data_IF_574037352219
#
_entry.id   IF_574037352219
#
_cell.length_a   1.000
_cell.length_b   1.000
_cell.length_c   1.000
_cell.angle_alpha   90.00
_cell.angle_beta   90.00
_cell.angle_gamma   90.00
#
_symmetry.space_group_name_H-M   'P 1'
#
loop_
_entity.id
_entity.type
_entity.pdbx_description
1 polymer ?
#
# COMPACT_ATOMS: atom_id res chain seq x y z
N UNK A 1 25.26 -16.17 23.99
CA UNK A 1 24.18 -15.62 23.73
C UNK A 1 23.37 -14.87 22.93
N UNK A 2 22.98 -15.51 21.54
CA UNK A 2 22.72 -14.84 20.72
C UNK A 2 21.88 -15.67 19.48
N UNK A 3 20.43 -15.62 20.53
CA UNK A 3 19.23 -16.53 19.36
C UNK A 3 18.09 -15.44 19.86
N UNK A 4 18.18 -14.63 19.61
CA UNK A 4 16.99 -13.62 19.42
C UNK A 4 16.35 -12.88 18.95
N UNK A 5 17.12 -12.57 17.51
CA UNK A 5 16.96 -11.39 16.84
C UNK A 5 16.26 -12.26 14.91
N UNK A 6 15.67 -13.30 15.27
CA UNK A 6 15.05 -14.20 14.13
C UNK A 6 13.80 -13.93 14.11
N UNK A 7 12.98 -13.68 15.13
CA UNK A 7 11.26 -14.19 14.86
C UNK A 7 11.00 -12.41 14.25
N UNK A 8 11.64 -11.21 14.62
CA UNK A 8 10.78 -9.92 15.03
C UNK A 8 10.91 -9.70 13.06
N UNK A 9 11.74 -10.50 12.39
CA UNK A 9 11.53 -9.30 10.69
C UNK A 9 10.84 -10.69 9.60
N UNK A 10 10.26 -11.59 10.39
CA UNK A 10 9.36 -12.45 9.33
C UNK A 10 7.70 -11.77 9.85
N UNK A 11 7.04 -10.98 11.14
CA UNK A 11 6.27 -10.73 11.33
C UNK A 11 6.12 -8.67 9.91
N UNK A 12 6.99 -8.47 10.07
CA UNK A 12 6.93 -6.98 9.77
C UNK A 12 7.35 -7.06 8.29
N UNK A 13 7.64 -8.07 7.64
CA UNK A 13 7.47 -8.39 6.06
C UNK A 13 6.23 -8.87 5.75
N UNK A 14 5.03 -9.32 6.64
CA UNK A 14 3.58 -10.32 6.27
C UNK A 14 2.93 -8.42 6.76
N UNK A 15 3.38 -7.32 7.37
CA UNK A 15 2.61 -6.18 7.20
C UNK A 15 2.69 -5.16 6.06
N UNK A 16 4.00 -5.15 5.85
CA UNK A 16 4.17 -4.78 4.08
C UNK A 16 3.56 -5.47 3.05
N UNK A 17 3.91 -6.68 2.95
CA UNK A 17 2.58 -7.43 2.26
C UNK A 17 1.21 -7.20 2.30
N UNK A 18 0.73 -6.94 3.98
CA UNK A 18 -0.91 -6.49 3.71
C UNK A 18 -1.17 -5.27 3.28
N UNK A 19 -0.26 -3.87 3.71
CA UNK A 19 -0.15 -2.49 3.00
C UNK A 19 -0.20 -2.68 1.85
N UNK A 20 0.71 -3.46 1.19
CA UNK A 20 1.08 -3.37 -0.13
C UNK A 20 -0.35 -4.22 -0.73
N UNK A 21 -0.47 -5.24 -0.72
CA UNK A 21 -1.92 -6.08 -1.45
C UNK A 21 -3.19 -4.98 -0.65
N UNK A 22 -3.25 -4.73 0.18
CA UNK A 22 -4.36 -4.06 0.78
C UNK A 22 -4.97 -2.69 -0.04
N UNK A 23 -3.25 -1.74 -0.51
CA UNK A 23 -3.07 -0.60 -1.51
C UNK A 23 -4.00 -1.12 -2.97
N UNK A 24 -3.63 -2.31 -3.48
CA UNK A 24 -3.60 -2.79 -4.78
C UNK A 24 -5.21 -3.11 -4.52
N UNK A 25 -5.49 -3.64 -3.91
CA UNK A 25 -7.19 -3.78 -3.75
C UNK A 25 -7.91 -2.62 -3.98
N UNK A 26 -7.34 -2.05 -3.38
CA UNK A 26 -8.05 -0.68 -3.18
C UNK A 26 -8.43 0.09 -4.48
N UNK A 27 -7.06 0.07 -5.39
CA UNK A 27 -6.97 0.57 -6.88
C UNK A 27 -7.61 -0.04 -7.59
N UNK A 28 -7.99 -1.85 -7.52
CA UNK A 28 -9.30 -2.47 -8.03
C UNK A 28 -10.25 -1.56 -7.58
N UNK A 29 -10.68 -1.48 -6.12
CA UNK A 29 -12.09 -1.10 -5.98
C UNK A 29 -12.63 0.27 -6.46
N UNK A 30 -11.38 1.24 -6.68
CA UNK A 30 -11.42 2.40 -7.13
C UNK A 30 -11.51 2.54 -9.11
N UNK A 31 -10.76 1.58 -9.68
CA UNK A 31 -10.94 0.91 -11.28
C UNK A 31 -13.08 1.18 -11.09
N UNK A 32 -13.08 -0.22 -10.37
CA UNK A 32 -14.50 -0.17 -10.71
C UNK A 32 -15.56 0.85 -10.51
N UNK A 33 -15.65 1.66 -9.38
CA UNK A 33 -16.07 2.69 -9.03
C UNK A 33 -16.06 3.71 -10.50
N UNK A 34 -14.94 3.59 -11.15
CA UNK A 34 -14.52 4.59 -12.39
C UNK A 34 -15.22 4.00 -13.48
N UNK A 35 -15.27 2.56 -13.44
CA UNK A 35 -15.84 2.42 -14.29
C UNK A 35 -17.83 2.21 -14.21
N UNK A 36 -18.54 2.81 -13.24
CA UNK A 36 -19.64 2.97 -12.75
C UNK A 36 -19.57 4.87 -13.29
N UNK A 37 -18.80 5.43 -13.54
CA UNK A 37 -19.10 6.87 -13.37
C UNK A 37 -19.02 6.94 -14.70
N UNK A 38 -19.91 8.00 -14.94
CA UNK A 38 -20.58 8.40 -16.15
C UNK A 38 -19.57 9.03 -16.83
N UNK A 39 -20.01 9.73 -18.42
CA UNK A 39 -18.25 10.33 -19.55
C UNK A 39 -18.34 11.60 -18.76
N UNK A 40 -19.37 12.34 -18.05
CA UNK A 40 -19.04 13.57 -17.80
C UNK A 40 -18.64 13.68 -16.10
N UNK A 41 -18.52 12.78 -15.36
CA UNK A 41 -18.06 12.79 -14.33
C UNK A 41 -19.35 13.11 -13.04
N UNK A 42 -20.39 13.29 -14.03
CA UNK A 42 -21.28 14.54 -12.87
C UNK A 42 -22.36 13.56 -11.74
N UNK A 43 -22.22 12.69 -11.77
CA UNK A 43 -22.83 11.43 -10.34
C UNK A 43 -21.37 11.23 -9.39
N UNK A 44 -22.21 10.85 -8.25
CA UNK A 44 -21.29 10.18 -6.93
C UNK A 44 -19.70 9.54 -7.25
N UNK A 45 -19.94 9.06 -8.22
CA UNK A 45 -18.91 8.07 -8.67
C UNK A 45 -17.53 8.53 -9.09
N UNK A 46 -18.20 9.09 -10.12
CA UNK A 46 -17.20 9.85 -11.10
C UNK A 46 -16.00 11.05 -10.03
N UNK A 47 -17.28 11.60 -9.24
CA UNK A 47 -16.92 12.68 -7.91
C UNK A 47 -15.66 11.90 -7.17
N UNK A 48 -15.80 10.95 -6.87
CA UNK A 48 -14.89 10.13 -5.52
C UNK A 48 -13.98 9.45 -6.01
N UNK A 49 -14.22 8.74 -7.48
CA UNK A 49 -13.03 7.91 -7.47
C UNK A 49 -11.40 8.81 -7.49
N UNK A 50 -11.28 9.99 -7.77
CA UNK A 50 -10.16 10.24 -8.04
C UNK A 50 -9.28 10.65 -6.48
N UNK A 51 -10.43 10.49 -5.68
CA UNK A 51 -10.28 10.59 -4.03
C UNK A 51 -9.64 9.48 -3.78
N UNK A 52 -10.50 8.37 -4.27
CA UNK A 52 -10.52 6.86 -4.08
C UNK A 52 -8.72 6.61 -4.97
N UNK A 53 -8.66 7.08 -5.79
CA UNK A 53 -7.22 6.67 -6.43
C UNK A 53 -5.94 7.25 -5.65
N UNK A 54 -6.21 8.89 -4.99
CA UNK A 54 -5.07 9.27 -4.26
C UNK A 54 -4.81 8.68 -2.91
N UNK A 55 -6.44 8.45 -2.18
CA UNK A 55 -6.20 7.00 -1.51
C UNK A 55 -5.24 5.96 -1.44
N UNK A 56 -5.66 5.03 -2.60
CA UNK A 56 -5.35 4.14 -2.69
C UNK A 56 -3.31 4.41 -2.93
N UNK A 57 -3.00 5.13 -3.31
CA UNK A 57 -1.91 5.43 -3.93
C UNK A 57 -1.11 5.66 -2.53
N UNK A 58 -1.36 6.43 -1.53
CA UNK A 58 -1.29 6.53 -0.52
C UNK A 58 -1.12 5.58 0.64
N UNK A 59 -1.56 4.83 0.97
CA UNK A 59 -1.55 3.75 0.97
C UNK A 59 0.04 2.43 0.88
N UNK A 60 -0.11 2.49 -0.25
CA UNK A 60 1.20 1.75 -1.20
C UNK A 60 2.18 2.83 -1.03
N UNK A 61 2.40 4.37 -1.04
CA UNK A 61 3.22 4.54 -0.60
C UNK A 61 4.03 4.56 1.10
N UNK A 62 2.95 4.67 1.99
CA UNK A 62 3.06 4.28 3.08
C UNK A 62 3.09 3.27 3.44
N UNK A 63 2.82 1.93 3.27
CA UNK A 63 3.51 0.73 2.81
C UNK A 63 4.95 0.83 2.45
N UNK A 64 5.60 1.33 1.38
CA UNK A 64 6.66 1.17 0.56
C UNK A 64 7.56 1.80 1.18
N UNK A 65 7.62 3.08 2.22
CA UNK A 65 8.30 4.36 3.11
C UNK A 65 8.54 3.47 4.48
N UNK A 66 7.58 2.30 5.12
CA UNK A 66 8.01 1.62 5.61
C UNK A 66 8.11 0.83 6.13
N UNK A 67 8.38 -0.29 4.51
CA UNK A 67 8.98 -1.07 4.37
C UNK A 67 10.78 -1.11 4.29
N UNK A 68 11.34 -0.10 3.42
CA UNK A 68 12.37 0.63 3.19
C UNK A 68 13.35 1.27 4.31
N UNK A 69 12.72 1.57 4.87
CA UNK A 69 13.43 2.12 6.73
C UNK A 69 13.66 0.70 7.23
N UNK A 70 13.90 -0.62 6.88
CA UNK A 70 14.35 -1.83 7.29
C UNK A 70 15.84 -2.31 6.80
N UNK A 71 15.28 -2.17 4.93
CA UNK A 71 16.64 -2.73 3.72
C UNK A 71 17.50 -2.21 3.87
N UNK A 72 18.21 -0.73 4.35
CA UNK A 72 18.92 -0.15 4.37
C UNK A 72 19.95 -0.23 5.51
N UNK A 73 19.22 -0.46 6.24
CA UNK A 73 20.11 -0.84 7.74
C UNK A 73 20.92 -2.47 7.81
N UNK A 74 20.62 -2.90 6.98
CA UNK A 74 21.24 -4.32 6.41
C UNK A 74 22.53 -4.41 5.66
N UNK A 75 22.76 -3.42 4.88
CA UNK A 75 23.96 -3.04 3.65
C UNK A 75 24.79 -2.64 4.12
N UNK A 76 24.60 -1.85 5.35
CA UNK A 76 26.43 -0.93 6.12
C UNK A 76 27.30 -2.04 6.35
N UNK A 77 26.94 -3.28 7.22
CA UNK A 77 27.81 -4.04 7.80
C UNK A 77 28.21 -5.20 6.77
N UNK A 78 29.36 -4.62 5.74
CA UNK A 78 30.19 -5.93 5.28
C UNK A 78 32.07 -5.21 5.69
#
# INVERSE_FOLDING_TARGET
MKRLKSKKNKTEEKFFGIYFISGVALLGVSFFVLSKANAMAANFAGKIAPFMFLLSWGVIIYGLLRGDKKSESKKVIK
#
